data_IF_425824279651
#
_entry.id   IF_425824279651
#
_cell.length_a   1.000
_cell.length_b   1.000
_cell.length_c   1.000
_cell.angle_alpha   90.00
_cell.angle_beta   90.00
_cell.angle_gamma   90.00
#
_symmetry.space_group_name_H-M   'P 1'
#
loop_
_entity.id
_entity.type
_entity.pdbx_description
1 polymer ?
#
# COMPACT_ATOMS: atom_id res chain seq x y z
N UNK A 1 2.61 -20.82 46.91
CA UNK A 1 3.02 -20.88 45.92
C UNK A 1 2.61 -21.50 44.31
N UNK A 2 1.11 -21.55 44.40
CA UNK A 2 -0.02 -21.79 43.54
C UNK A 2 -0.29 -20.76 42.78
N UNK A 3 -0.32 -19.41 43.19
CA UNK A 3 -0.46 -18.42 42.30
C UNK A 3 0.52 -17.79 40.59
N UNK A 4 1.69 -18.42 40.60
CA UNK A 4 2.48 -18.10 39.88
C UNK A 4 2.39 -19.00 38.35
N UNK A 5 1.85 -20.26 38.85
CA UNK A 5 2.09 -20.62 37.42
C UNK A 5 0.47 -20.56 36.03
N UNK A 6 -0.60 -20.17 37.08
CA UNK A 6 -2.11 -19.69 36.95
C UNK A 6 -2.14 -18.37 35.38
N UNK A 7 -0.92 -17.73 36.17
CA UNK A 7 -0.99 -16.59 35.29
C UNK A 7 0.14 -16.51 34.50
N UNK A 8 0.89 -17.35 34.03
CA UNK A 8 1.56 -17.68 33.21
C UNK A 8 0.82 -18.39 31.87
N UNK A 9 -0.14 -19.19 31.99
CA UNK A 9 -0.41 -19.89 31.07
C UNK A 9 -1.76 -19.31 31.07
N UNK A 10 -2.37 -18.61 31.38
CA UNK A 10 -3.58 -17.23 31.13
C UNK A 10 -2.85 -16.30 29.61
N UNK A 11 -1.98 -15.87 30.24
CA UNK A 11 -1.38 -15.01 28.95
C UNK A 11 -0.88 -15.73 27.96
N UNK A 12 -0.22 -16.81 28.03
CA UNK A 12 -0.13 -17.42 26.62
C UNK A 12 -1.27 -18.12 26.07
N UNK A 13 -2.35 -18.23 26.86
CA UNK A 13 -3.76 -19.11 25.82
C UNK A 13 -4.03 -17.62 25.33
N UNK A 14 -3.85 -16.22 26.40
CA UNK A 14 -4.87 -14.77 25.37
C UNK A 14 -3.76 -14.42 24.18
N UNK A 15 -2.58 -14.95 24.50
CA UNK A 15 -1.47 -14.01 23.04
C UNK A 15 -2.05 -15.06 21.78
N UNK A 16 -2.81 -16.77 22.20
CA UNK A 16 -2.55 -17.28 21.19
C UNK A 16 -4.19 -17.30 20.84
N UNK A 17 -5.08 -16.50 21.21
CA UNK A 17 -6.64 -16.22 21.26
C UNK A 17 -6.33 -14.54 20.51
N UNK A 18 -5.56 -13.96 20.65
CA UNK A 18 -5.28 -12.84 20.19
C UNK A 18 -4.86 -12.74 18.69
N UNK A 19 -3.58 -13.71 18.67
CA UNK A 19 -3.29 -14.20 16.87
C UNK A 19 -3.97 -14.96 16.29
N UNK A 20 -4.81 -15.47 16.82
CA UNK A 20 -6.18 -16.50 16.07
C UNK A 20 -7.06 -15.28 15.29
N UNK A 21 -7.69 -14.66 16.57
CA UNK A 21 -8.41 -13.51 16.38
C UNK A 21 -7.79 -12.81 15.05
N UNK A 22 -6.53 -12.24 15.00
CA UNK A 22 -5.57 -11.69 13.67
C UNK A 22 -5.72 -12.02 12.56
N UNK A 23 -5.83 -13.27 12.64
CA UNK A 23 -5.61 -13.94 11.65
C UNK A 23 -7.11 -14.51 10.63
N UNK A 24 -7.83 -14.85 11.50
CA UNK A 24 -9.53 -14.60 11.39
C UNK A 24 -9.89 -12.96 10.57
N UNK A 25 -9.56 -12.28 11.36
CA UNK A 25 -9.95 -10.35 10.69
C UNK A 25 -8.99 -10.22 9.30
N UNK A 26 -7.58 -10.80 9.27
CA UNK A 26 -7.14 -10.79 7.87
C UNK A 26 -7.82 -11.82 6.70
N UNK A 27 -8.32 -12.82 7.35
CA UNK A 27 -9.30 -13.97 5.89
C UNK A 27 -9.97 -12.97 5.82
N UNK A 28 -10.81 -12.52 6.35
CA UNK A 28 -12.12 -11.34 5.84
C UNK A 28 -12.08 -10.58 5.83
N UNK A 29 -11.08 -10.02 5.73
CA UNK A 29 -10.69 -8.54 4.95
C UNK A 29 -10.55 -8.75 3.58
N UNK A 30 -9.59 -9.79 3.67
CA UNK A 30 -8.89 -10.25 2.43
C UNK A 30 -10.23 -10.60 1.45
N UNK A 31 -11.01 -11.65 1.89
CA UNK A 31 -12.25 -11.87 0.79
C UNK A 31 -13.27 -10.69 0.49
N UNK A 32 -12.96 -9.80 1.81
CA UNK A 32 -13.42 -8.05 0.89
C UNK A 32 -12.40 -7.49 0.12
N UNK A 33 -11.55 -7.53 0.23
CA UNK A 33 -10.10 -6.70 -0.82
C UNK A 33 -10.25 -5.59 -0.10
N UNK A 34 -10.03 -5.54 1.33
CA UNK A 34 -9.60 -4.72 2.19
C UNK A 34 -8.23 -4.94 2.84
N UNK A 35 -7.43 -4.74 1.72
CA UNK A 35 -5.91 -5.21 1.90
C UNK A 35 -4.79 -4.05 2.62
N UNK A 36 -5.08 -3.20 3.13
CA UNK A 36 -5.03 -2.34 3.94
C UNK A 36 -5.24 -3.29 5.62
N UNK A 37 -6.46 -3.33 6.13
CA UNK A 37 -6.78 -4.41 7.26
C UNK A 37 -6.23 -5.53 7.17
N UNK A 38 -5.80 -6.61 6.22
CA UNK A 38 -4.93 -7.86 6.08
C UNK A 38 -3.52 -6.94 6.47
N UNK A 39 -2.70 -6.24 5.90
CA UNK A 39 -1.45 -5.49 6.64
C UNK A 39 -1.47 -5.32 7.67
N UNK A 40 -2.41 -4.28 8.35
CA UNK A 40 -2.69 -4.09 10.13
C UNK A 40 -2.33 -5.16 10.65
N UNK A 41 -3.43 -6.15 10.25
CA UNK A 41 -3.89 -7.03 11.22
C UNK A 41 -2.72 -8.04 11.28
N UNK A 42 -1.96 -8.84 10.35
CA UNK A 42 -1.20 -9.44 9.89
C UNK A 42 1.04 -8.89 10.27
N UNK A 43 0.64 -7.24 10.36
CA UNK A 43 1.81 -6.49 10.80
C UNK A 43 2.43 -6.84 11.70
N UNK A 44 3.78 -7.45 11.90
CA UNK A 44 5.05 -8.26 12.18
C UNK A 44 4.88 -9.27 12.83
N UNK A 45 3.81 -10.14 12.02
CA UNK A 45 3.73 -11.49 11.57
C UNK A 45 5.00 -12.32 10.74
N UNK A 46 5.72 -13.13 11.41
CA UNK A 46 6.82 -14.04 10.41
C UNK A 46 5.60 -15.23 10.43
N UNK A 47 5.38 -15.08 8.86
CA UNK A 47 4.25 -16.37 8.42
C UNK A 47 4.80 -16.47 6.67
N UNK A 48 5.11 -17.73 6.58
CA UNK A 48 5.37 -18.64 5.33
C UNK A 48 4.43 -18.61 3.85
N UNK A 49 4.58 -17.99 3.45
CA UNK A 49 4.04 -17.77 1.87
C UNK A 49 3.41 -18.80 1.09
N UNK A 50 3.60 -20.04 1.16
CA UNK A 50 3.15 -21.33 0.85
C UNK A 50 2.64 -21.53 1.53
N UNK A 51 1.74 -21.31 2.95
CA UNK A 51 0.58 -21.39 3.46
C UNK A 51 -0.19 -20.17 3.17
N UNK A 52 -1.72 -21.00 3.44
CA UNK A 52 -2.65 -19.96 3.20
C UNK A 52 -2.77 -18.69 3.60
N UNK A 53 -2.89 -18.38 4.96
CA UNK A 53 -1.89 -17.45 5.99
C UNK A 53 -1.11 -16.05 5.46
N UNK A 54 0.40 -16.76 5.49
CA UNK A 54 0.76 -16.24 4.57
C UNK A 54 0.46 -15.45 3.28
N UNK A 55 0.67 -17.01 2.48
CA UNK A 55 0.05 -16.35 0.97
C UNK A 55 -0.95 -14.77 1.17
N UNK A 56 -2.11 -15.09 2.10
CA UNK A 56 -3.51 -14.07 2.07
C UNK A 56 -2.49 -12.53 2.51
N UNK A 57 -1.02 -12.67 3.32
CA UNK A 57 -0.30 -11.59 3.88
C UNK A 57 0.57 -10.71 2.82
N UNK A 58 1.03 -11.91 2.12
CA UNK A 58 2.05 -11.49 0.87
C UNK A 58 1.23 -10.75 -0.39
N UNK A 59 0.30 -11.41 -0.89
CA UNK A 59 -1.04 -10.97 -1.53
C UNK A 59 -1.18 -9.18 -1.54
N UNK A 60 -1.40 -9.64 0.07
CA UNK A 60 -2.12 -7.80 0.33
C UNK A 60 -0.89 -7.14 0.78
N UNK A 61 0.33 -7.49 1.29
CA UNK A 61 1.20 -6.85 0.97
C UNK A 61 1.67 -6.10 -0.42
N UNK A 62 1.89 -6.41 -1.15
CA UNK A 62 1.86 -6.23 -2.60
C UNK A 62 0.51 -4.99 -3.00
N UNK A 63 -0.12 -5.68 -3.00
CA UNK A 63 -1.52 -5.14 -3.34
C UNK A 63 -1.72 -3.25 -2.96
N UNK A 64 -1.43 -3.61 -1.25
CA UNK A 64 -1.15 -2.45 -0.31
C UNK A 64 -0.14 -1.28 -0.41
N UNK A 65 1.15 -1.61 -0.96
CA UNK A 65 2.13 -1.07 -1.71
C UNK A 65 1.24 0.11 -2.45
N UNK A 66 0.57 -0.06 -3.59
CA UNK A 66 0.67 0.95 -4.44
C UNK A 66 -0.92 1.40 -4.26
N UNK A 67 -1.65 0.69 -3.10
CA UNK A 67 -3.00 1.52 -2.82
C UNK A 67 -2.97 2.27 -1.62
N UNK A 68 -1.79 2.16 -1.05
CA UNK A 68 -1.81 3.23 0.06
C UNK A 68 -0.84 4.77 -0.65
N UNK A 69 -0.42 4.53 -1.68
CA UNK A 69 -0.10 5.80 -2.41
C UNK A 69 -1.50 6.78 -3.35
N UNK A 70 -2.34 5.69 -3.73
CA UNK A 70 -3.44 6.61 -4.08
C UNK A 70 -4.16 7.41 -2.74
N UNK A 71 -4.27 6.29 -1.91
CA UNK A 71 -4.60 6.84 -0.32
C UNK A 71 -4.03 7.85 0.33
N UNK A 72 -2.85 7.92 0.23
CA UNK A 72 -2.36 9.03 0.11
C UNK A 72 -2.24 10.52 -0.39
N UNK A 73 -2.85 9.88 -2.00
CA UNK A 73 -3.14 11.70 -2.80
C UNK A 73 -4.81 11.85 -2.21
N UNK A 74 -5.51 11.29 -1.54
CA UNK A 74 -6.64 11.72 -1.57
C UNK A 74 -6.23 12.43 -0.42
N UNK A 75 -5.29 11.88 0.88
CA UNK A 75 -5.84 12.78 2.30
C UNK A 75 -4.89 13.57 2.24
N UNK A 76 -3.55 13.50 1.30
CA UNK A 76 -3.15 15.26 1.06
C UNK A 76 -4.06 15.81 0.43
N UNK A 77 -4.60 15.73 -0.56
CA UNK A 77 -5.31 16.74 -1.45
C UNK A 77 -6.75 16.76 -0.35
N UNK A 78 -7.54 16.52 1.06
CA UNK A 78 -8.35 16.84 1.62
C UNK A 78 -7.66 17.63 2.84
N UNK A 79 -6.82 17.74 2.73
CA UNK A 79 -5.18 18.60 3.59
C UNK A 79 -5.09 19.74 2.83
N UNK A 80 -5.37 19.72 1.90
CA UNK A 80 -4.90 21.28 0.80
C UNK A 80 -3.39 20.75 0.55
N UNK A 81 -2.57 20.21 0.85
CA UNK A 81 -1.01 19.44 0.47
C UNK A 81 -1.24 19.22 -0.57
N UNK A 82 -1.11 20.09 -1.77
CA UNK A 82 -1.50 19.69 -3.16
C UNK A 82 -0.09 19.61 -3.97
N UNK A 83 1.01 19.90 -3.63
CA UNK A 83 2.68 19.10 -4.31
C UNK A 83 2.46 17.92 -3.51
N UNK A 84 1.87 17.20 -1.96
CA UNK A 84 2.31 16.01 -1.77
C UNK A 84 1.49 15.23 -2.29
N UNK A 85 0.12 15.84 -2.82
CA UNK A 85 -0.94 14.67 -3.25
C UNK A 85 -0.29 14.33 -4.97
N UNK A 86 0.23 15.24 -5.48
CA UNK A 86 0.52 14.95 -7.21
C UNK A 86 1.86 14.24 -6.51
N UNK A 87 2.97 14.33 -5.63
CA UNK A 87 4.02 13.75 -5.53
C UNK A 87 3.90 12.24 -5.39
N UNK A 88 2.15 12.06 -4.82
CA UNK A 88 2.01 10.60 -3.99
C UNK A 88 1.18 10.00 -5.11
N UNK A 89 0.51 10.59 -6.32
CA UNK A 89 0.74 9.62 -7.54
C UNK A 89 1.42 9.14 -8.38
N UNK A 90 2.52 10.28 -8.65
CA UNK A 90 3.68 9.90 -9.30
C UNK A 90 4.30 8.87 -8.46
N UNK A 91 4.89 8.74 -7.14
CA UNK A 91 5.43 7.37 -6.46
C UNK A 91 4.44 6.30 -6.39
N UNK A 92 3.32 6.35 -7.00
CA UNK A 92 2.54 5.70 -7.57
C UNK A 92 2.83 4.31 -8.35
N UNK A 93 3.02 5.34 -9.59
CA UNK A 93 3.87 4.76 -11.22
C UNK A 93 5.18 4.58 -10.29
N UNK A 94 5.98 4.72 -9.98
CA UNK A 94 7.54 4.23 -9.42
C UNK A 94 6.84 3.00 -8.61
N UNK A 95 6.26 2.86 -7.46
CA UNK A 95 5.78 1.97 -6.91
C UNK A 95 5.92 0.93 -7.34
N UNK A 96 4.95 0.82 -8.74
CA UNK A 96 4.14 0.00 -9.68
C UNK A 96 5.32 -1.14 -10.53
N UNK A 97 6.43 -0.02 -10.68
CA UNK A 97 7.69 -0.75 -11.54
C UNK A 97 8.48 -1.54 -10.26
N UNK A 98 8.41 -0.92 -9.15
CA UNK A 98 9.05 -1.96 -7.67
C UNK A 98 8.29 -3.03 -7.30
N UNK A 99 7.14 -2.89 -7.37
CA UNK A 99 6.31 -4.52 -7.03
C UNK A 99 5.91 -5.32 -8.18
N UNK A 100 6.01 -4.81 -9.26
CA UNK A 100 6.19 -5.59 -10.81
C UNK A 100 6.08 -7.07 -10.54
N UNK A 101 7.50 -7.95 -10.20
CA UNK A 101 8.04 -9.04 -10.13
C UNK A 101 7.33 -9.98 -9.11
N UNK A 102 7.06 -8.93 -7.43
CA UNK A 102 6.26 -9.61 -6.51
C UNK A 102 5.03 -9.60 -7.21
N UNK A 103 4.34 -9.14 -7.87
CA UNK A 103 2.75 -8.95 -7.96
C UNK A 103 2.13 -9.87 -9.27
N UNK A 104 3.67 -10.87 -9.75
CA UNK A 104 3.58 -11.44 -11.00
C UNK A 104 3.95 -12.94 -9.99
N UNK A 105 4.50 -12.85 -9.18
CA UNK A 105 4.89 -14.24 -8.18
C UNK A 105 3.86 -14.65 -7.94
N UNK A 106 3.15 -13.25 -6.96
CA UNK A 106 2.10 -14.31 -6.18
C UNK A 106 0.46 -13.68 -7.31
N UNK A 107 0.50 -13.56 -8.33
CA UNK A 107 -0.71 -13.78 -8.93
C UNK A 107 -1.52 -12.35 -8.51
N UNK A 108 -1.59 -11.50 -8.55
CA UNK A 108 -1.68 -10.14 -8.25
C UNK A 108 -1.84 -8.74 -9.36
N UNK A 109 -1.31 -9.41 -10.32
CA UNK A 109 -0.62 -7.83 -11.42
C UNK A 109 -2.34 -7.75 -11.73
N UNK A 110 -3.61 -7.94 -12.19
CA UNK A 110 -4.40 -7.75 -12.18
C UNK A 110 -5.38 -6.43 -11.31
N UNK A 111 -5.07 -6.57 -9.83
CA UNK A 111 -5.60 -5.96 -8.99
C UNK A 111 -4.19 -4.54 -8.98
N UNK A 112 -2.63 -5.12 -8.89
CA UNK A 112 -1.82 -3.81 -8.96
C UNK A 112 -2.27 -2.69 -10.41
N UNK A 113 -2.55 -3.39 -11.39
CA UNK A 113 -2.97 -2.54 -12.37
C UNK A 113 -4.02 -1.66 -12.39
N UNK A 114 -5.18 -2.35 -11.82
CA UNK A 114 -6.36 -1.61 -11.49
C UNK A 114 -5.98 -0.15 -10.67
N UNK A 115 -5.30 -0.33 -10.11
CA UNK A 115 -4.68 1.08 -9.23
C UNK A 115 -3.64 1.72 -9.69
N UNK A 116 -2.76 0.92 -10.06
CA UNK A 116 -1.98 2.05 -11.72
C UNK A 116 -3.10 2.73 -12.88
N UNK A 117 -4.33 2.02 -13.34
CA UNK A 117 -4.84 2.93 -13.81
C UNK A 117 -5.85 3.95 -13.53
N UNK A 118 -5.91 3.78 -12.28
CA UNK A 118 -6.64 4.83 -11.58
C UNK A 118 -5.96 5.95 -11.13
N UNK A 119 -4.34 6.16 -11.21
CA UNK A 119 -3.44 6.76 -11.11
C UNK A 119 -3.28 7.45 -12.27
N UNK A 120 -3.29 7.15 -13.06
CA UNK A 120 -2.66 6.95 -14.57
C UNK A 120 -4.10 8.69 -14.70
N UNK A 121 -5.63 7.40 -14.51
CA UNK A 121 -6.52 8.25 -15.16
C UNK A 121 -6.98 9.39 -14.40
N UNK A 122 -6.02 9.67 -12.81
CA UNK A 122 -6.42 10.70 -11.86
C UNK A 122 -5.23 11.76 -12.47
N UNK A 123 -3.79 11.39 -12.61
CA UNK A 123 -2.75 12.28 -13.23
C UNK A 123 -3.37 12.99 -14.82
N UNK A 124 -3.79 12.51 -15.60
CA UNK A 124 -4.36 12.85 -16.77
C UNK A 124 -5.60 14.07 -16.71
N UNK A 125 -6.67 13.55 -15.73
CA UNK A 125 -7.70 14.33 -15.98
C UNK A 125 -7.60 15.64 -14.95
N UNK A 126 -6.86 15.26 -13.49
CA UNK A 126 -6.49 16.70 -12.51
C UNK A 126 -5.32 17.38 -13.26
N UNK A 127 -4.46 16.42 -13.67
CA UNK A 127 -2.95 17.66 -13.74
C UNK A 127 -2.74 17.44 -15.53
N UNK A 128 -3.13 17.09 -16.02
CA UNK A 128 -2.40 16.90 -17.32
C UNK A 128 -1.13 16.31 -17.92
N UNK A 129 -0.97 15.12 -16.77
CA UNK A 129 -0.06 14.09 -16.59
C UNK A 129 -0.45 13.48 -17.44
N UNK A 130 0.17 12.57 -18.76
CA UNK A 130 0.61 11.62 -19.23
C UNK A 130 1.14 10.74 -18.62
N UNK A 131 1.29 9.12 -18.81
CA UNK A 131 2.27 8.27 -18.38
C UNK A 131 3.66 8.52 -18.71
N UNK A 132 3.82 9.24 -20.23
CA UNK A 132 5.34 9.63 -20.08
C UNK A 132 6.18 10.66 -19.52
N UNK A 133 4.88 11.15 -19.37
CA UNK A 133 5.21 12.53 -18.58
C UNK A 133 5.86 12.28 -17.18
N UNK A 134 4.86 11.39 -16.59
CA UNK A 134 4.66 11.09 -15.41
C UNK A 134 6.36 10.12 -14.97
N UNK A 135 6.81 9.37 -16.36
CA UNK A 135 7.99 8.51 -16.05
C UNK A 135 8.84 9.87 -16.02
N UNK A 136 9.26 10.78 -16.97
CA UNK A 136 10.74 11.82 -17.22
C UNK A 136 10.22 12.24 -15.67
N UNK A 137 9.20 12.58 -14.80
CA UNK A 137 9.16 13.53 -13.66
C UNK A 137 10.34 12.93 -12.43
N UNK A 138 9.17 11.16 -12.26
CA UNK A 138 9.72 10.20 -11.68
C UNK A 138 11.16 10.52 -11.85
N UNK A 139 11.98 9.94 -13.15
CA UNK A 139 13.38 9.82 -13.47
C UNK A 139 14.13 11.22 -13.47
N UNK A 140 13.79 12.35 -12.69
CA UNK A 140 14.12 13.57 -12.51
C UNK A 140 14.91 13.56 -11.43
N UNK A 141 16.84 13.29 -11.82
CA UNK A 141 17.59 12.99 -10.66
C UNK A 141 17.84 14.37 -9.44
N UNK A 142 17.41 15.38 -9.87
CA UNK A 142 17.36 16.70 -8.90
C UNK A 142 16.19 17.37 -8.48
N UNK A 143 16.39 17.42 -6.88
CA UNK A 143 15.16 17.33 -6.30
C UNK A 143 14.65 18.30 -6.37
N UNK A 144 15.26 19.72 -6.49
CA UNK A 144 14.92 21.14 -6.38
C UNK A 144 14.13 20.86 -7.68
N UNK A 145 14.41 20.71 -9.14
CA UNK A 145 13.69 20.81 -10.75
C UNK A 145 12.40 19.38 -10.75
N UNK A 146 12.51 18.83 -9.71
CA UNK A 146 11.22 18.30 -9.50
C UNK A 146 10.53 19.18 -8.50
N UNK A 147 10.76 19.48 -7.81
CA UNK A 147 9.54 19.99 -7.01
C UNK A 147 9.34 21.25 -7.81
N UNK A 148 9.99 22.11 -8.41
CA UNK A 148 9.46 23.57 -9.38
C UNK A 148 8.76 23.04 -10.37
N UNK A 149 8.80 21.50 -10.97
CA UNK A 149 7.80 21.00 -12.13
C UNK A 149 6.85 20.74 -11.41
N UNK A 150 6.40 20.02 -10.11
CA UNK A 150 4.98 20.01 -9.33
C UNK A 150 4.69 20.88 -9.09
N UNK A 151 5.09 22.38 -9.07
CA UNK A 151 4.59 23.43 -8.91
C UNK A 151 4.35 24.41 -9.79
N UNK A 152 4.72 24.08 -11.23
CA UNK A 152 4.45 24.69 -12.12
C UNK A 152 3.00 24.00 -12.72
N UNK A 153 2.97 22.47 -12.61
CA UNK A 153 2.10 21.80 -12.95
C UNK A 153 0.54 22.10 -12.22
N UNK A 154 0.90 22.20 -10.86
CA UNK A 154 -0.34 22.80 -10.27
C UNK A 154 -0.88 24.34 -10.00
N UNK A 155 0.21 25.21 -10.45
CA UNK A 155 -0.11 26.38 -11.08
C UNK A 155 -0.79 26.47 -12.34
N UNK A 156 -0.46 25.49 -13.10
CA UNK A 156 -1.51 25.52 -14.38
C UNK A 156 -0.36 25.98 -15.28
N UNK A 157 0.69 26.00 -15.26
CA UNK A 157 1.87 26.92 -16.59
C UNK A 157 2.21 26.06 -17.07
#
# INVERSE_FOLDING_TARGET
MFGATVGGAVILSTNILSTQGYLQTARNAFYDQDYKTVYQATFGMELDDSESDGLIKAKSEVIFKIQRRYDSYRTNLKMGRKIEALDALLQGIATYDFINADAEKYGVMAEVEAVKADILNTLEAEYNVDETKARELINNGDALSYTTELYDIISGN
#
